data_IF_885611287268
#
_entry.id   IF_885611287268
#
_cell.length_a   1.000
_cell.length_b   1.000
_cell.length_c   1.000
_cell.angle_alpha   90.00
_cell.angle_beta   90.00
_cell.angle_gamma   90.00
#
_symmetry.space_group_name_H-M   'P 1'
#
loop_
_entity.id
_entity.type
_entity.pdbx_description
1 polymer ?
#
# COMPACT_ATOMS: atom_id res chain seq x y z
N UNK A 1 12.13 10.63 26.98
CA UNK A 1 11.25 11.25 28.00
C UNK A 1 9.51 10.86 27.75
N UNK A 2 8.94 10.33 28.83
CA UNK A 2 7.88 10.00 28.93
C UNK A 2 7.02 11.41 29.68
N UNK A 3 6.22 12.32 28.79
CA UNK A 3 5.37 13.00 28.88
C UNK A 3 4.11 13.43 28.10
N UNK A 4 2.94 12.41 28.51
CA UNK A 4 1.84 12.48 27.54
C UNK A 4 0.84 12.50 28.69
N UNK A 5 0.64 11.26 29.31
CA UNK A 5 -0.93 11.45 29.66
C UNK A 5 -1.19 12.10 30.88
N UNK A 6 -0.27 12.47 31.98
CA UNK A 6 -1.03 13.59 32.60
C UNK A 6 -0.78 14.92 32.39
N UNK A 7 -0.97 15.37 30.90
CA UNK A 7 -0.76 16.21 30.58
C UNK A 7 -1.94 16.59 29.45
N UNK A 8 -2.66 15.59 29.34
CA UNK A 8 -3.39 15.50 28.09
C UNK A 8 -5.30 15.93 28.35
N UNK A 9 -4.94 15.71 29.70
CA UNK A 9 -6.94 16.34 30.45
C UNK A 9 -7.86 15.55 29.48
N UNK A 10 -7.59 14.05 29.31
CA UNK A 10 -8.72 13.45 28.30
C UNK A 10 -9.56 13.63 29.58
N UNK A 11 -9.46 12.83 30.52
CA UNK A 11 -10.45 12.50 31.07
C UNK A 11 -11.15 13.45 31.82
N UNK A 12 -11.35 14.88 31.53
CA UNK A 12 -11.98 15.93 32.18
C UNK A 12 -13.31 15.76 31.11
N UNK A 13 -14.12 15.69 32.25
CA UNK A 13 -15.57 15.50 31.48
C UNK A 13 -16.38 16.48 30.53
N UNK A 14 -15.48 17.78 30.37
CA UNK A 14 -15.75 18.35 29.09
C UNK A 14 -15.80 17.19 27.97
N UNK A 15 -14.51 16.78 27.72
CA UNK A 15 -14.39 15.64 26.27
C UNK A 15 -15.59 15.02 26.34
N UNK A 16 -16.47 14.38 27.45
CA UNK A 16 -17.44 13.39 26.77
C UNK A 16 -17.39 11.92 26.92
N UNK A 17 -15.45 12.04 27.09
CA UNK A 17 -15.45 10.45 27.21
C UNK A 17 -15.63 9.50 28.50
N UNK A 18 -16.06 8.26 28.31
CA UNK A 18 -16.26 7.16 29.34
C UNK A 18 -15.05 6.70 30.11
N UNK A 19 -14.42 6.60 29.35
CA UNK A 19 -12.88 6.01 29.77
C UNK A 19 -11.91 6.57 28.49
N UNK A 20 -10.55 6.36 28.97
CA UNK A 20 -9.44 7.32 27.49
C UNK A 20 -8.34 5.66 28.16
N UNK A 21 -7.94 5.18 26.75
CA UNK A 21 -6.82 4.07 26.35
C UNK A 21 -5.76 4.51 25.82
N UNK A 22 -4.32 4.66 26.37
CA UNK A 22 -3.21 5.34 25.47
C UNK A 22 -2.30 4.13 25.44
N UNK A 23 -2.20 3.79 24.11
CA UNK A 23 -0.83 3.07 23.52
C UNK A 23 0.45 3.83 22.88
N UNK A 24 1.62 3.38 23.17
CA UNK A 24 3.01 3.54 22.69
C UNK A 24 3.13 3.31 21.59
N UNK A 25 3.95 4.42 20.91
CA UNK A 25 4.01 4.60 19.46
C UNK A 25 5.19 2.78 19.11
N UNK A 26 6.09 2.80 20.04
CA UNK A 26 7.08 1.11 20.19
C UNK A 26 6.06 -0.37 20.34
N UNK A 27 4.83 0.36 21.17
CA UNK A 27 3.64 -1.18 21.49
C UNK A 27 3.13 -1.35 20.06
N UNK A 28 2.45 0.01 19.43
CA UNK A 28 1.83 -0.10 18.28
C UNK A 28 2.65 -0.81 17.16
N UNK A 29 3.68 -0.60 16.86
CA UNK A 29 5.23 -0.84 16.09
C UNK A 29 4.98 -2.47 16.13
N UNK A 30 5.43 -2.86 17.53
CA UNK A 30 5.93 -3.96 17.51
C UNK A 30 5.04 -5.22 17.45
N UNK A 31 3.49 -4.79 17.63
CA UNK A 31 2.59 -5.51 17.19
C UNK A 31 2.27 -5.58 15.76
N UNK A 32 2.25 -4.18 15.11
CA UNK A 32 1.94 -4.40 13.59
C UNK A 32 3.34 -5.09 12.32
N UNK A 33 4.28 -5.15 13.17
CA UNK A 33 5.43 -6.16 12.70
C UNK A 33 5.29 -7.50 13.12
N UNK A 34 4.90 -8.14 14.55
CA UNK A 34 4.03 -9.08 14.58
C UNK A 34 3.40 -10.00 13.16
N UNK A 35 2.13 -9.18 13.36
CA UNK A 35 0.82 -8.88 12.52
C UNK A 35 1.33 -9.30 11.38
N UNK A 36 2.28 -8.46 10.62
CA UNK A 36 3.19 -9.00 8.98
C UNK A 36 3.95 -9.94 8.99
N UNK A 37 3.96 -10.54 10.41
CA UNK A 37 5.30 -11.37 9.90
C UNK A 37 4.38 -12.88 10.16
N UNK A 38 2.86 -12.41 10.73
CA UNK A 38 2.05 -13.85 10.74
C UNK A 38 0.87 -14.35 9.81
N UNK A 39 0.84 -13.17 9.11
CA UNK A 39 -0.29 -13.26 7.83
C UNK A 39 0.17 -13.33 6.49
N UNK A 40 -0.14 -14.26 5.66
CA UNK A 40 -0.09 -14.74 4.43
C UNK A 40 -1.15 -13.14 3.72
N UNK A 41 -0.80 -12.36 3.07
CA UNK A 41 -1.22 -11.57 2.45
C UNK A 41 -1.66 -11.78 0.96
N UNK A 42 -2.53 -11.47 0.13
CA UNK A 42 -2.68 -12.25 -0.98
C UNK A 42 -1.49 -10.85 -1.79
N UNK A 43 -1.60 -10.92 -3.21
CA UNK A 43 -0.46 -10.15 -4.11
C UNK A 43 -1.55 -9.85 -4.40
N UNK A 44 -1.61 -8.17 -4.82
CA UNK A 44 -2.02 -7.17 -5.62
C UNK A 44 -1.75 -7.09 -6.84
N UNK A 45 -1.97 -7.20 -7.90
CA UNK A 45 -1.57 -6.93 -9.35
C UNK A 45 -2.45 -5.60 -9.62
N UNK A 46 -1.55 -4.53 -9.92
CA UNK A 46 -2.15 -3.51 -10.81
C UNK A 46 -1.59 -3.02 -11.95
N UNK A 47 -2.17 -2.68 -13.28
CA UNK A 47 -2.08 -2.46 -14.16
C UNK A 47 -2.50 -0.86 -14.95
N UNK A 48 -1.70 -0.39 -15.93
CA UNK A 48 -2.34 0.80 -16.11
C UNK A 48 -1.71 0.67 -17.83
N UNK A 49 -2.65 1.80 -18.62
CA UNK A 49 -2.60 1.97 -19.76
C UNK A 49 -2.72 3.38 -19.90
N UNK A 50 -2.26 3.92 -21.33
CA UNK A 50 -2.87 5.04 -21.57
C UNK A 50 -3.95 5.07 -22.85
N UNK A 51 -5.11 6.10 -21.87
CA UNK A 51 -6.61 6.04 -23.17
C UNK A 51 -6.06 7.01 -23.85
N UNK A 52 -6.28 7.33 -24.74
CA UNK A 52 -6.47 8.12 -26.19
C UNK A 52 -7.05 9.37 -25.91
N UNK A 53 -8.82 8.42 -25.25
CA UNK A 53 -10.03 9.34 -25.70
C UNK A 53 -9.71 10.21 -24.35
N UNK A 54 -9.46 9.98 -23.33
CA UNK A 54 -9.39 10.82 -22.45
C UNK A 54 -8.28 11.44 -21.74
N UNK A 55 -7.48 10.98 -22.56
CA UNK A 55 -6.04 11.55 -22.35
C UNK A 55 -5.19 11.64 -21.39
N UNK A 56 -5.46 10.26 -20.57
CA UNK A 56 -5.82 9.92 -18.63
C UNK A 56 -5.04 8.30 -18.73
N UNK A 57 -3.94 8.21 -18.07
CA UNK A 57 -3.54 6.81 -17.47
C UNK A 57 -5.05 6.36 -16.63
N UNK A 58 -5.34 4.85 -17.14
CA UNK A 58 -6.68 4.10 -16.40
C UNK A 58 -6.39 3.24 -16.14
N UNK A 59 -6.93 3.02 -14.98
CA UNK A 59 -6.39 0.76 -14.27
C UNK A 59 -6.74 -0.23 -15.75
N UNK A 60 -6.14 -0.99 -16.15
CA UNK A 60 -6.79 -2.07 -16.60
C UNK A 60 -6.39 -3.21 -15.57
N UNK A 61 -7.50 -4.18 -16.29
CA UNK A 61 -7.74 -5.78 -15.60
C UNK A 61 -6.01 -6.77 -15.81
N UNK A 62 -5.72 -6.67 -15.21
CA UNK A 62 -4.44 -8.06 -15.37
C UNK A 62 -4.49 -9.06 -16.25
N UNK A 63 -6.18 -9.83 -16.65
CA UNK A 63 -6.13 -10.57 -17.76
C UNK A 63 -6.46 -10.31 -19.08
N UNK A 64 -6.94 -9.14 -19.09
CA UNK A 64 -7.19 -8.35 -20.45
C UNK A 64 -6.12 -8.23 -20.60
N UNK A 65 -5.33 -7.19 -20.12
CA UNK A 65 -3.99 -6.92 -20.37
C UNK A 65 -3.17 -7.47 -21.30
N UNK A 66 -2.79 -8.86 -20.66
CA UNK A 66 -2.43 -9.56 -21.48
C UNK A 66 -3.26 -10.45 -22.85
N UNK A 67 -4.38 -10.51 -22.56
CA UNK A 67 -5.31 -11.10 -23.80
C UNK A 67 -5.17 -10.05 -25.07
N UNK A 68 -5.03 -8.60 -24.65
CA UNK A 68 -4.96 -7.38 -25.78
C UNK A 68 -3.31 -7.62 -25.84
N UNK A 69 -2.59 -7.85 -25.34
CA UNK A 69 -1.38 -7.53 -25.74
C UNK A 69 -0.60 -8.82 -26.11
N UNK A 70 -1.56 -9.33 -27.08
CA UNK A 70 -0.90 -11.04 -27.62
C UNK A 70 -0.51 -12.24 -26.75
N UNK A 71 -1.20 -12.10 -25.73
CA UNK A 71 -0.36 -12.95 -24.63
C UNK A 71 0.98 -12.81 -23.91
N UNK A 72 1.44 -11.79 -24.21
CA UNK A 72 2.16 -10.71 -23.54
C UNK A 72 2.33 -10.35 -22.11
N UNK A 73 3.24 -11.28 -21.34
CA UNK A 73 2.94 -10.76 -19.54
C UNK A 73 4.14 -9.55 -19.33
N UNK A 74 4.06 -8.56 -19.03
CA UNK A 74 4.35 -7.75 -18.61
C UNK A 74 6.00 -8.12 -17.18
N UNK A 75 5.67 -9.00 -16.44
CA UNK A 75 6.40 -9.87 -15.25
C UNK A 75 7.32 -10.19 -15.99
N UNK A 76 7.10 -10.79 -17.42
CA UNK A 76 8.07 -11.68 -17.94
C UNK A 76 9.21 -11.71 -18.79
N UNK A 77 9.25 -10.23 -18.77
CA UNK A 77 10.03 -9.19 -20.01
C UNK A 77 11.21 -8.75 -18.99
N UNK A 78 12.81 -8.99 -19.29
CA UNK A 78 13.77 -9.22 -19.01
C UNK A 78 13.61 -7.25 -18.48
N UNK A 79 14.49 -7.28 -17.20
CA UNK A 79 14.71 -5.78 -16.92
C UNK A 79 15.91 -5.35 -18.17
N UNK A 80 16.06 -4.19 -18.98
CA UNK A 80 16.73 -3.69 -19.99
C UNK A 80 16.46 -3.93 -21.21
N UNK A 81 15.12 -4.90 -21.43
CA UNK A 81 14.95 -5.33 -22.67
C UNK A 81 15.02 -4.11 -23.94
N UNK A 82 15.28 -4.49 -24.79
CA UNK A 82 14.90 -2.82 -25.98
C UNK A 82 13.83 -3.07 -27.02
N UNK A 83 12.88 -2.36 -26.39
CA UNK A 83 11.44 -1.94 -26.57
C UNK A 83 11.61 -1.99 -28.56
N UNK A 84 12.84 -1.01 -29.60
CA UNK A 84 13.05 -1.58 -30.92
C UNK A 84 12.62 -2.68 -31.36
N UNK A 85 12.92 -3.93 -30.43
CA UNK A 85 13.67 -5.14 -30.98
C UNK A 85 12.38 -6.47 -30.41
N UNK A 86 12.32 -5.77 -29.26
CA UNK A 86 11.28 -7.27 -28.19
C UNK A 86 10.39 -6.88 -28.77
N UNK A 87 9.89 -8.08 -29.12
CA UNK A 87 8.48 -8.08 -29.88
C UNK A 87 7.20 -8.12 -28.68
N UNK A 88 7.43 -8.92 -27.64
CA UNK A 88 6.75 -8.58 -25.69
C UNK A 88 6.58 -7.06 -26.09
N UNK A 89 7.24 -6.15 -25.80
CA UNK A 89 7.12 -4.92 -25.59
C UNK A 89 6.71 -4.13 -26.56
N UNK A 90 6.96 -4.81 -27.83
CA UNK A 90 5.62 -3.98 -29.15
C UNK A 90 4.54 -4.33 -28.84
N UNK A 91 3.88 -5.92 -28.45
CA UNK A 91 2.87 -5.73 -27.83
C UNK A 91 2.15 -4.94 -26.65
N UNK A 92 2.72 -5.15 -25.62
CA UNK A 92 2.72 -3.52 -24.66
C UNK A 92 2.64 -2.41 -24.98
N UNK A 93 3.22 -1.68 -26.20
CA UNK A 93 3.42 -0.86 -26.88
C UNK A 93 1.92 -0.47 -27.14
N UNK A 94 1.21 -1.41 -28.65
CA UNK A 94 0.03 -1.50 -28.97
C UNK A 94 -0.93 -1.65 -28.46
N UNK A 95 -0.75 -2.25 -27.26
CA UNK A 95 -1.88 -2.03 -25.58
C UNK A 95 -1.77 -0.42 -24.93
N UNK A 96 -0.75 0.54 -25.65
CA UNK A 96 -1.01 1.32 -24.72
C UNK A 96 -0.24 1.39 -23.12
N UNK A 97 0.36 0.48 -22.96
CA UNK A 97 0.73 0.14 -21.35
C UNK A 97 1.87 0.93 -21.25
N UNK A 98 1.07 1.38 -20.06
CA UNK A 98 2.28 2.26 -19.18
C UNK A 98 3.03 2.05 -18.36
N UNK A 99 2.68 0.83 -17.05
CA UNK A 99 3.49 -0.09 -16.36
C UNK A 99 2.34 -0.76 -15.22
N UNK A 100 2.54 -1.25 -14.52
CA UNK A 100 2.08 -2.12 -13.28
C UNK A 100 2.89 -2.67 -12.55
N UNK A 101 2.69 -2.57 -11.23
CA UNK A 101 3.33 -3.73 -10.35
C UNK A 101 2.72 -4.78 -9.37
N UNK A 102 3.38 -5.79 -9.21
CA UNK A 102 3.19 -6.26 -8.10
C UNK A 102 3.37 -5.91 -6.97
N UNK A 103 2.57 -6.40 -5.25
CA UNK A 103 3.02 -6.18 -4.56
C UNK A 103 2.66 -7.05 -3.56
N UNK A 104 2.92 -7.50 -2.68
CA UNK A 104 2.36 -8.51 -1.55
C UNK A 104 3.21 -7.74 -0.26
N UNK A 105 2.15 -7.73 0.52
CA UNK A 105 2.09 -6.70 2.17
C UNK A 105 2.81 -7.73 3.09
N UNK A 106 3.85 -7.22 3.73
CA UNK A 106 4.32 -8.09 4.47
C UNK A 106 5.62 -7.81 4.88
N UNK A 107 6.89 -8.52 5.80
CA UNK A 107 7.95 -8.28 6.15
C UNK A 107 9.17 -8.61 5.14
N UNK A 108 9.60 -7.77 4.59
CA UNK A 108 10.80 -8.24 3.36
C UNK A 108 11.82 -9.46 3.47
N UNK A 109 12.28 -10.25 3.18
CA UNK A 109 12.62 -11.49 3.70
C UNK A 109 14.00 -11.11 3.60
N UNK A 110 14.61 -11.55 4.87
CA UNK A 110 16.13 -11.66 4.90
C UNK A 110 16.55 -10.15 6.01
N UNK A 111 15.62 -9.28 6.24
CA UNK A 111 15.70 -8.19 7.18
C UNK A 111 15.82 -8.77 8.16
N UNK A 112 16.38 -8.38 9.56
CA UNK A 112 16.13 -8.16 11.00
C UNK A 112 15.02 -7.38 11.06
N UNK A 113 14.07 -7.50 11.73
CA UNK A 113 12.76 -6.56 12.45
C UNK A 113 13.74 -5.71 12.86
N UNK A 114 15.14 -5.66 13.55
CA UNK A 114 15.13 -4.42 14.77
C UNK A 114 15.64 -3.32 13.49
N UNK A 115 15.82 -3.57 12.39
CA UNK A 115 16.55 -2.67 11.42
C UNK A 115 15.13 -1.97 10.44
N UNK A 116 14.38 -2.77 10.64
CA UNK A 116 13.00 -1.87 9.80
C UNK A 116 12.64 -1.05 10.74
N UNK A 117 12.26 0.06 9.44
CA UNK A 117 11.57 1.37 10.45
C UNK A 117 10.39 1.44 10.98
N UNK A 118 9.88 2.08 11.48
CA UNK A 118 8.69 1.94 12.38
C UNK A 118 7.62 2.27 11.14
N UNK A 119 6.45 1.51 11.25
CA UNK A 119 5.40 1.16 10.59
C UNK A 119 4.64 2.51 10.73
N UNK A 120 4.92 2.84 12.05
CA UNK A 120 4.08 3.99 12.31
C UNK A 120 4.40 5.45 13.10
N UNK A 121 4.65 5.79 12.40
CA UNK A 121 5.14 7.72 13.84
C UNK A 121 3.87 8.42 14.20
N UNK A 122 3.80 8.28 15.35
CA UNK A 122 2.95 9.16 15.66
C UNK A 122 3.17 11.19 15.67
N UNK A 123 2.47 12.09 14.74
CA UNK A 123 2.95 12.92 14.83
C UNK A 123 2.46 13.52 16.14
N UNK A 124 2.72 15.17 16.20
CA UNK A 124 2.05 16.39 17.33
C UNK A 124 1.21 16.59 17.27
N UNK A 125 0.64 16.21 16.13
CA UNK A 125 -1.37 16.58 16.08
C UNK A 125 -1.87 14.95 15.55
N UNK A 126 -3.12 14.91 14.66
CA UNK A 126 -3.43 13.57 14.39
C UNK A 126 -3.35 13.29 13.15
N UNK A 127 -2.12 13.75 12.64
CA UNK A 127 -1.20 13.31 11.76
C UNK A 127 -0.25 12.04 12.23
N UNK A 128 -0.77 10.99 10.96
CA UNK A 128 0.68 10.11 11.60
C UNK A 128 0.90 9.29 10.48
N UNK A 129 2.27 8.99 10.44
CA UNK A 129 2.77 8.85 9.31
C UNK A 129 2.98 7.50 8.93
N UNK A 130 2.60 6.41 8.10
CA UNK A 130 2.70 5.37 7.35
C UNK A 130 3.75 5.08 7.34
N UNK A 131 4.49 3.79 7.19
CA UNK A 131 5.52 3.08 6.42
C UNK A 131 4.92 1.76 5.94
N UNK A 132 4.60 1.32 4.80
CA UNK A 132 3.99 0.40 4.17
C UNK A 132 5.12 -0.33 3.47
N UNK A 133 4.93 -2.05 4.08
CA UNK A 133 6.19 -2.54 3.82
C UNK A 133 6.05 -3.82 2.95
N UNK A 134 6.88 -4.61 1.99
CA UNK A 134 6.09 -5.52 1.00
C UNK A 134 7.32 -6.93 1.41
N UNK A 135 6.69 -7.57 1.69
CA UNK A 135 7.56 -9.03 1.40
C UNK A 135 8.13 -9.26 0.19
N UNK A 136 7.24 -8.60 -0.95
CA UNK A 136 7.54 -9.01 -2.70
C UNK A 136 6.62 -7.74 -3.10
N UNK A 137 7.96 -7.23 -3.67
CA UNK A 137 7.75 -5.88 -4.45
C UNK A 137 8.04 -5.81 -6.03
N UNK A 138 7.42 -5.98 -6.89
CA UNK A 138 8.06 -5.70 -8.61
C UNK A 138 7.12 -5.25 -9.23
N UNK A 139 7.59 -3.93 -9.91
CA UNK A 139 7.32 -2.67 -10.94
C UNK A 139 8.00 -3.19 -12.04
N UNK A 140 6.88 -2.83 -13.17
CA UNK A 140 7.84 -3.10 -14.46
C UNK A 140 6.78 -2.02 -15.61
N UNK A 141 7.31 -1.36 -16.62
CA UNK A 141 7.28 -0.51 -17.05
C UNK A 141 8.21 0.41 -17.84
N UNK A 142 7.76 1.16 -19.19
CA UNK A 142 8.28 2.02 -19.88
C UNK A 142 8.97 3.21 -19.25
N UNK A 143 10.04 3.78 -19.20
CA UNK A 143 10.82 4.69 -18.96
C UNK A 143 11.96 5.47 -20.25
N UNK A 144 11.93 6.74 -19.68
CA UNK A 144 12.92 7.45 -20.70
C UNK A 144 12.06 8.39 -21.41
N UNK A 145 12.84 8.46 -22.69
CA UNK A 145 11.58 9.73 -23.61
C UNK A 145 10.98 8.84 -24.59
N UNK A 146 10.08 9.56 -25.29
CA UNK A 146 9.36 8.69 -26.58
C UNK A 146 10.64 8.28 -27.70
N UNK A 147 12.16 9.04 -27.56
CA UNK A 147 12.80 8.63 -28.40
C UNK A 147 14.23 7.66 -28.23
N UNK A 148 13.84 7.80 -26.46
CA UNK A 148 14.86 6.96 -25.79
C UNK A 148 14.18 6.23 -24.40
N UNK A 149 13.24 5.15 -25.54
CA UNK A 149 12.45 4.48 -24.34
C UNK A 149 13.70 3.49 -24.17
N UNK A 150 13.10 3.04 -22.69
CA UNK A 150 13.86 1.89 -21.73
C UNK A 150 13.12 1.16 -21.27
N UNK A 151 12.85 -0.14 -21.06
CA UNK A 151 12.07 -1.56 -20.20
C UNK A 151 13.06 -1.55 -18.94
N UNK A 152 11.40 -0.85 -17.81
CA UNK A 152 12.28 -1.25 -16.47
C UNK A 152 11.49 -2.67 -16.02
N UNK A 153 11.96 -3.66 -15.50
CA UNK A 153 11.52 -4.89 -14.63
C UNK A 153 12.28 -4.58 -13.44
N UNK A 154 11.86 -4.37 -12.19
CA UNK A 154 12.96 -4.39 -11.40
C UNK A 154 11.82 -4.81 -9.91
N UNK A 155 12.56 -5.82 -9.19
CA UNK A 155 11.58 -6.53 -7.64
C UNK A 155 12.72 -6.29 -6.67
N UNK A 156 12.26 -5.70 -5.62
CA UNK A 156 12.79 -5.48 -4.47
C UNK A 156 13.90 -6.78 -4.28
N UNK A 157 14.96 -6.44 -3.67
CA UNK A 157 16.09 -7.41 -3.28
C UNK A 157 16.09 -7.18 -1.83
N UNK A 158 16.15 -8.73 -0.51
CA UNK A 158 16.32 -8.57 0.56
C UNK A 158 17.40 -7.63 1.12
N UNK A 159 18.47 -6.81 0.31
CA UNK A 159 19.10 -5.85 0.41
C UNK A 159 18.97 -4.48 0.30
N UNK A 160 17.74 -4.26 -0.20
CA UNK A 160 17.03 -3.05 -0.66
C UNK A 160 16.06 -2.73 -0.03
N UNK A 161 15.78 -2.07 0.67
CA UNK A 161 14.24 -1.87 1.52
C UNK A 161 13.57 -1.11 0.33
N UNK A 162 12.33 -1.00 0.18
CA UNK A 162 11.84 -0.39 -0.22
C UNK A 162 10.32 0.05 0.55
N UNK A 163 9.86 1.07 1.13
CA UNK A 163 9.36 1.86 2.22
C UNK A 163 8.30 2.71 1.57
N UNK A 164 7.09 2.95 1.03
CA UNK A 164 5.81 3.22 0.81
C UNK A 164 5.36 4.40 2.09
N UNK A 165 5.88 5.57 1.76
CA UNK A 165 5.31 6.73 3.28
C UNK A 165 4.12 6.94 2.69
N UNK A 166 2.89 7.34 3.82
CA UNK A 166 1.90 8.23 3.48
C UNK A 166 1.50 8.50 4.90
N UNK A 167 0.94 10.01 4.85
CA UNK A 167 0.74 10.59 6.05
C UNK A 167 -0.95 10.57 6.00
N UNK A 168 -1.53 9.80 7.30
CA UNK A 168 -2.54 9.29 7.55
C UNK A 168 -3.52 10.54 8.31
N UNK A 169 -4.45 11.67 8.34
CA UNK A 169 -5.24 12.11 9.35
C UNK A 169 -5.79 11.04 10.15
N UNK A 170 -6.18 10.88 11.70
CA UNK A 170 -6.48 10.22 12.24
C UNK A 170 -7.89 10.65 13.08
N UNK A 171 -8.10 11.64 12.55
CA UNK A 171 -9.27 12.74 12.62
C UNK A 171 -10.19 11.52 11.78
N UNK A 172 -11.01 10.83 13.10
CA UNK A 172 -12.34 10.28 12.58
C UNK A 172 -13.81 11.55 12.43
N UNK A 173 -12.97 11.69 10.91
CA UNK A 173 -14.23 12.53 10.42
C UNK A 173 -15.37 11.46 10.24
N UNK A 174 -16.48 11.76 9.91
CA UNK A 174 -17.16 10.75 9.79
C UNK A 174 -17.21 10.16 8.43
N UNK A 175 -16.70 9.23 8.31
CA UNK A 175 -16.60 8.44 7.05
C UNK A 175 -17.41 7.75 6.05
N UNK A 176 -18.61 8.74 6.51
CA UNK A 176 -19.86 7.92 5.78
C UNK A 176 -19.31 8.15 4.11
N UNK A 177 -18.64 8.41 2.98
CA UNK A 177 -18.64 8.26 2.24
C UNK A 177 -17.55 7.46 1.52
N UNK A 178 -16.41 6.75 2.34
CA UNK A 178 -16.08 5.96 1.82
C UNK A 178 -15.84 4.49 2.47
N UNK A 179 -16.62 4.31 3.05
CA UNK A 179 -17.14 3.52 4.00
C UNK A 179 -17.91 2.28 3.31
N UNK A 180 -19.58 3.42 2.23
CA UNK A 180 -20.76 2.74 2.05
C UNK A 180 -20.44 2.22 0.74
N UNK A 181 -18.90 2.75 0.12
CA UNK A 181 -18.05 2.58 -1.16
C UNK A 181 -17.22 0.90 -0.88
N UNK A 182 -17.13 0.77 -0.07
CA UNK A 182 -16.21 -0.88 0.13
C UNK A 182 -17.63 -1.94 -0.39
N UNK A 183 -16.54 -3.12 -0.81
CA UNK A 183 -17.15 -4.02 -1.11
C UNK A 183 -18.19 -4.78 0.29
N UNK A 184 -19.52 -4.95 0.03
CA UNK A 184 -20.59 -5.45 1.04
C UNK A 184 -19.67 -6.97 1.87
N UNK A 185 -19.13 -7.30 1.75
CA UNK A 185 -17.97 -8.17 2.34
C UNK A 185 -16.92 -7.78 3.12
N UNK A 186 -16.45 -7.08 2.73
CA UNK A 186 -15.41 -5.95 3.46
C UNK A 186 -16.38 -5.50 4.28
N UNK A 187 -17.19 -4.72 4.05
CA UNK A 187 -18.35 -3.87 4.94
C UNK A 187 -18.66 -4.70 6.62
N UNK A 188 -18.87 -5.64 6.26
CA UNK A 188 -19.61 -6.88 6.90
C UNK A 188 -18.21 -7.43 8.25
N UNK A 189 -16.95 -7.61 7.55
CA UNK A 189 -15.85 -7.88 8.58
C UNK A 189 -15.30 -6.89 9.44
N UNK A 190 -15.85 -5.41 8.70
CA UNK A 190 -15.67 -4.39 9.72
C UNK A 190 -16.61 -4.01 10.41
N UNK A 191 -17.78 -4.19 10.12
CA UNK A 191 -19.05 -4.30 11.16
C UNK A 191 -18.90 -5.56 12.71
N UNK A 192 -18.14 -6.81 12.03
CA UNK A 192 -17.82 -7.34 13.25
C UNK A 192 -16.64 -7.13 14.20
N UNK A 193 -15.79 -5.91 13.70
CA UNK A 193 -14.84 -5.38 14.40
C UNK A 193 -14.98 -4.19 15.19
N UNK A 194 -15.90 -3.75 14.70
CA UNK A 194 -16.78 -2.79 15.27
C UNK A 194 -17.52 -2.89 16.90
N UNK A 195 -17.44 -4.25 17.08
CA UNK A 195 -17.75 -5.04 19.08
C UNK A 195 -17.11 -4.49 20.02
N UNK A 196 -16.89 -2.95 20.46
CA UNK A 196 -15.87 -2.30 21.19
C UNK A 196 -14.55 -2.30 21.24
N UNK A 197 -13.69 -2.99 20.14
CA UNK A 197 -12.38 -3.21 20.54
C UNK A 197 -12.02 -2.58 19.01
N UNK A 198 -10.91 -1.93 19.16
CA UNK A 198 -9.94 -1.50 18.46
C UNK A 198 -9.39 -2.58 17.94
N UNK A 199 -9.37 -3.15 16.58
CA UNK A 199 -8.60 -3.66 16.29
C UNK A 199 -7.41 -3.69 15.22
N UNK A 200 -6.07 -4.21 15.11
CA UNK A 200 -5.09 -4.03 14.70
C UNK A 200 -4.96 -3.96 12.91
N UNK A 201 -5.98 -5.01 12.81
CA UNK A 201 -6.54 -4.95 11.50
C UNK A 201 -7.62 -3.47 11.01
N UNK A 202 -8.16 -3.08 12.06
CA UNK A 202 -9.00 -1.92 11.57
C UNK A 202 -7.73 -0.74 11.39
N UNK A 203 -6.84 -0.73 12.26
CA UNK A 203 -6.03 0.85 12.51
C UNK A 203 -5.05 0.60 11.26
N UNK A 204 -4.99 -1.15 10.56
CA UNK A 204 -3.83 -1.26 9.34
C UNK A 204 -4.81 -0.97 8.19
N UNK A 205 -6.61 -1.17 8.55
CA UNK A 205 -7.13 -0.50 7.16
C UNK A 205 -7.36 1.10 7.12
N UNK A 206 -7.38 1.38 8.24
CA UNK A 206 -7.61 2.71 8.61
C UNK A 206 -6.35 3.71 8.59
N UNK A 207 -5.32 2.83 8.18
CA UNK A 207 -4.05 3.88 7.43
C UNK A 207 -4.00 3.41 6.04
N UNK A 208 -4.64 2.23 5.65
CA UNK A 208 -4.14 1.81 4.42
C UNK A 208 -4.99 2.92 2.99
N UNK A 209 -6.35 2.91 4.14
CA UNK A 209 -7.48 3.93 3.39
C UNK A 209 -7.61 5.22 3.24
N UNK A 210 -6.63 6.05 4.23
CA UNK A 210 -6.65 7.34 4.40
C UNK A 210 -6.05 8.64 3.55
#
# INVERSE_FOLDING_TARGET
>A
MSTSYSNSNLASARYGYDFVVATTQISINAILLQFLGEIPEPTVTACYVYNKVTSTTVPIDYSTLIQEANGTDPFKVPDGSDPNIDQDLKNLQNVLFVGAFRATIGLPPGVNVADLPDLVTLGSNAQVQFNLLCSDFTVVGFSGSMYEMSWLNQSQTPQTLWTFASNVDMRLSPYQDSYSNLPQAVQAELENLSGTAFSVQQLFFDLDNA
#
